data_IF_434050242638
#
_entry.id   IF_434050242638
#
_cell.length_a   1.000
_cell.length_b   1.000
_cell.length_c   1.000
_cell.angle_alpha   90.00
_cell.angle_beta   90.00
_cell.angle_gamma   90.00
#
_symmetry.space_group_name_H-M   'P 1'
#
loop_
_entity.id
_entity.type
_entity.pdbx_description
1 polymer ?
#
# COMPACT_ATOMS: atom_id res chain seq x y z
N UNK A 1 -38.89 31.04 41.16
CA UNK A 1 -38.92 29.75 40.78
C UNK A 1 -37.13 30.14 39.75
N UNK A 2 -36.26 29.65 40.76
CA UNK A 2 -34.94 29.27 40.27
C UNK A 2 -35.01 28.21 39.76
N UNK A 3 -34.45 28.25 38.20
CA UNK A 3 -34.41 26.90 36.89
C UNK A 3 -32.90 27.04 37.48
N UNK A 4 -32.30 25.30 37.49
CA UNK A 4 -30.98 25.04 37.97
C UNK A 4 -30.62 24.60 36.43
N UNK A 5 -30.00 24.66 35.76
CA UNK A 5 -29.84 23.90 34.54
C UNK A 5 -27.81 23.30 34.84
N UNK A 6 -28.56 22.01 34.97
CA UNK A 6 -27.29 21.13 35.40
C UNK A 6 -26.50 20.76 34.14
N UNK A 7 -25.23 21.82 33.80
CA UNK A 7 -24.36 20.85 32.65
C UNK A 7 -23.66 19.87 33.03
N UNK A 8 -24.12 18.64 32.15
CA UNK A 8 -23.59 17.30 32.21
C UNK A 8 -21.72 17.40 31.54
N UNK A 9 -20.71 17.41 32.51
CA UNK A 9 -19.65 17.55 31.78
C UNK A 9 -19.76 15.75 31.37
N UNK A 10 -19.22 15.72 30.11
CA UNK A 10 -19.13 14.62 29.46
C UNK A 10 -17.26 14.26 29.43
N UNK A 11 -16.59 13.60 30.29
CA UNK A 11 -15.29 13.05 30.71
C UNK A 11 -15.26 12.22 29.55
N UNK A 12 -14.44 12.72 28.39
CA UNK A 12 -13.34 12.12 27.39
C UNK A 12 -12.66 11.42 28.50
N UNK A 13 -12.99 10.23 28.44
CA UNK A 13 -11.58 9.00 28.73
C UNK A 13 -10.68 8.88 27.20
N UNK A 14 -9.35 9.99 27.77
CA UNK A 14 -8.17 9.79 26.95
C UNK A 14 -7.31 8.49 27.05
N UNK A 15 -8.15 7.31 26.60
CA UNK A 15 -6.78 6.35 26.31
C UNK A 15 -5.65 6.72 25.44
N UNK A 16 -5.21 7.09 26.26
CA UNK A 16 -3.64 7.35 26.11
C UNK A 16 -2.82 5.84 25.50
N UNK A 17 -3.41 5.48 24.41
CA UNK A 17 -2.61 4.50 23.55
C UNK A 17 -0.93 4.85 23.30
N UNK A 18 -0.52 4.49 24.45
CA UNK A 18 1.59 4.41 24.38
C UNK A 18 1.93 4.52 22.83
N UNK A 19 2.08 5.65 22.29
CA UNK A 19 2.89 5.64 21.26
C UNK A 19 4.43 3.99 20.98
N UNK A 20 3.84 3.01 21.15
CA UNK A 20 4.84 2.03 21.00
C UNK A 20 5.17 2.21 20.19
N UNK A 21 6.80 2.84 19.87
CA UNK A 21 7.71 2.33 18.81
C UNK A 21 7.29 2.84 17.12
N UNK A 22 7.05 4.04 17.09
CA UNK A 22 7.15 4.69 15.61
C UNK A 22 8.61 4.29 14.86
N UNK A 23 8.16 3.20 14.00
CA UNK A 23 9.43 3.09 13.21
C UNK A 23 10.05 4.13 12.35
N UNK A 24 11.08 4.19 12.67
CA UNK A 24 12.46 5.67 12.14
C UNK A 24 11.99 5.84 10.58
N UNK A 25 11.24 6.22 9.94
CA UNK A 25 10.73 6.29 8.48
C UNK A 25 10.40 7.76 8.66
N UNK A 26 10.27 8.85 10.15
CA UNK A 26 9.73 9.98 10.15
C UNK A 26 10.87 10.61 9.83
N UNK A 27 11.62 10.74 8.50
CA UNK A 27 12.30 11.90 7.72
C UNK A 27 10.91 12.47 7.46
N UNK A 28 11.27 13.47 7.86
CA UNK A 28 9.87 14.50 7.14
C UNK A 28 10.60 15.52 5.92
N UNK A 29 9.72 14.14 4.79
CA UNK A 29 10.01 14.63 3.34
C UNK A 29 9.03 15.98 3.04
N UNK A 30 9.65 17.05 2.91
CA UNK A 30 9.14 18.23 2.72
C UNK A 30 8.37 18.07 1.20
N UNK A 31 7.07 17.39 1.25
CA UNK A 31 6.93 17.23 -0.28
C UNK A 31 5.98 18.15 -0.82
N UNK A 32 6.50 19.40 -1.54
CA UNK A 32 6.08 19.87 -2.45
C UNK A 32 5.36 18.73 -3.72
N UNK A 33 4.24 18.27 -3.73
CA UNK A 33 3.75 17.86 -5.40
C UNK A 33 4.05 16.79 -6.15
N UNK A 34 4.48 16.20 -5.32
CA UNK A 34 4.94 14.71 -6.49
C UNK A 34 5.74 13.68 -5.26
N UNK A 35 4.53 12.95 -4.97
CA UNK A 35 5.04 11.21 -4.19
C UNK A 35 5.63 10.30 -5.16
N UNK A 36 6.10 10.68 -6.19
CA UNK A 36 6.94 9.62 -6.93
C UNK A 36 6.39 8.45 -7.39
N UNK A 37 6.98 7.52 -7.45
CA UNK A 37 6.89 6.19 -8.00
C UNK A 37 7.72 5.09 -7.31
N UNK A 38 6.93 4.21 -7.92
CA UNK A 38 7.29 2.55 -7.23
C UNK A 38 7.66 2.04 -8.33
N UNK A 39 9.50 1.27 -8.05
CA UNK A 39 9.79 0.40 -8.66
C UNK A 39 9.92 -1.03 -8.95
N UNK A 40 8.77 -1.65 -9.80
CA UNK A 40 8.75 -3.15 -9.04
C UNK A 40 9.80 -4.29 -10.18
N UNK A 41 10.31 -5.03 -9.56
CA UNK A 41 11.66 -5.66 -9.97
C UNK A 41 11.16 -7.33 -9.28
N UNK A 42 12.27 -7.84 -10.26
CA UNK A 42 11.98 -9.34 -9.61
C UNK A 42 10.66 -10.05 -10.29
N UNK A 43 9.95 -9.37 -10.89
CA UNK A 43 8.51 -10.16 -10.84
C UNK A 43 8.61 -11.69 -11.44
N UNK A 44 7.80 -12.95 -10.74
CA UNK A 44 7.38 -13.94 -11.02
C UNK A 44 5.60 -14.11 -10.98
N UNK A 45 5.25 -14.67 -11.89
CA UNK A 45 4.18 -15.82 -11.49
C UNK A 45 3.85 -16.94 -11.96
N UNK A 46 2.64 -17.77 -11.35
CA UNK A 46 2.62 -18.77 -11.87
C UNK A 46 1.10 -19.20 -11.90
N UNK A 47 0.01 -19.54 -12.87
CA UNK A 47 -0.96 -19.99 -12.83
C UNK A 47 -1.07 -21.46 -13.26
N UNK A 48 -1.45 -22.30 -12.39
CA UNK A 48 -1.81 -23.99 -11.63
C UNK A 48 -3.25 -23.71 -11.81
N UNK A 49 -3.68 -24.92 -12.34
CA UNK A 49 -5.08 -25.23 -12.04
C UNK A 49 -5.31 -25.93 -10.54
N UNK A 50 -4.45 -25.45 -9.68
CA UNK A 50 -4.53 -26.11 -8.27
C UNK A 50 -4.14 -25.07 -7.40
N UNK A 51 -3.76 -24.06 -7.71
CA UNK A 51 -2.89 -22.75 -7.01
C UNK A 51 -2.23 -21.85 -7.94
N UNK A 52 -2.62 -20.48 -7.61
CA UNK A 52 -2.06 -19.18 -8.69
C UNK A 52 -0.73 -18.58 -7.69
N UNK A 53 0.82 -18.41 -8.05
CA UNK A 53 1.37 -17.88 -6.96
C UNK A 53 2.00 -16.18 -7.82
N UNK A 54 2.57 -15.04 -6.59
CA UNK A 54 2.64 -14.23 -7.41
C UNK A 54 4.14 -13.58 -6.51
N UNK A 55 5.34 -13.01 -6.67
CA UNK A 55 6.53 -12.62 -5.80
C UNK A 55 7.03 -11.77 -6.91
N UNK A 56 7.43 -10.87 -5.91
CA UNK A 56 7.91 -9.53 -6.66
C UNK A 56 8.62 -8.55 -5.85
N UNK A 57 9.52 -7.19 -6.09
CA UNK A 57 10.18 -6.85 -4.93
C UNK A 57 9.77 -4.76 -5.27
N UNK A 58 8.85 -4.20 -4.47
CA UNK A 58 9.15 -2.85 -4.65
C UNK A 58 10.13 -2.37 -3.98
N UNK A 59 10.78 -1.31 -4.70
CA UNK A 59 11.84 -0.14 -4.16
C UNK A 59 10.67 1.27 -4.35
N UNK A 60 11.28 2.31 -3.53
CA UNK A 60 11.27 3.41 -3.71
C UNK A 60 11.72 4.11 -4.46
N UNK A 61 11.81 5.00 -5.63
CA UNK A 61 12.86 5.42 -6.19
C UNK A 61 12.94 6.86 -5.71
N UNK A 62 12.55 7.26 -4.88
CA UNK A 62 13.21 8.51 -4.08
C UNK A 62 14.25 8.08 -2.73
N UNK A 63 14.18 7.05 -2.65
CA UNK A 63 15.25 6.32 -1.45
C UNK A 63 15.44 5.54 -0.24
N UNK A 64 15.93 4.91 0.15
CA UNK A 64 16.48 4.33 1.50
C UNK A 64 15.62 3.30 2.40
N UNK A 65 14.01 3.22 1.87
CA UNK A 65 13.86 2.21 2.25
C UNK A 65 14.20 0.84 1.57
N UNK A 66 14.63 -0.42 1.99
CA UNK A 66 15.10 -1.54 1.37
C UNK A 66 14.03 -1.93 0.52
N UNK A 67 13.84 -3.49 -0.04
CA UNK A 67 13.06 -3.88 -1.19
C UNK A 67 12.20 -4.42 0.20
N UNK A 68 11.27 -4.06 -0.48
CA UNK A 68 9.59 -4.71 0.05
C UNK A 68 9.09 -5.79 -0.99
N UNK A 69 9.32 -6.92 -0.16
CA UNK A 69 8.74 -7.86 -0.36
C UNK A 69 7.54 -8.23 -0.56
N UNK A 70 6.27 -8.39 -1.84
CA UNK A 70 5.25 -8.77 -1.93
C UNK A 70 4.82 -10.33 -2.61
N UNK A 71 4.41 -10.98 -1.55
CA UNK A 71 4.34 -12.49 -2.53
C UNK A 71 2.40 -12.74 -2.48
N UNK A 72 1.85 -13.62 -2.72
CA UNK A 72 0.72 -13.99 -2.43
C UNK A 72 0.30 -15.28 -3.24
N UNK A 73 -0.53 -16.48 -2.95
CA UNK A 73 -0.54 -17.80 -3.09
C UNK A 73 -1.77 -18.02 -3.15
N UNK A 74 -2.35 -18.85 -3.44
CA UNK A 74 -3.86 -19.53 -3.74
C UNK A 74 -4.88 -19.02 -5.05
N UNK A 75 -5.69 -19.72 -5.00
CA UNK A 75 -6.89 -19.81 -5.68
C UNK A 75 -7.38 -18.31 -6.65
N UNK A 76 -7.88 -17.70 -5.69
CA UNK A 76 -7.86 -16.11 -5.78
C UNK A 76 -6.86 -14.90 -5.95
N UNK A 77 -5.85 -15.45 -6.23
CA UNK A 77 -4.56 -14.52 -6.33
C UNK A 77 -4.54 -14.15 -8.39
N UNK A 78 -5.07 -12.74 -8.87
CA UNK A 78 -5.52 -12.20 -9.75
C UNK A 78 -6.43 -12.30 -9.56
N UNK A 79 -7.86 -12.23 -9.09
CA UNK A 79 -8.95 -11.70 -9.09
C UNK A 79 -9.06 -10.33 -8.91
N UNK A 80 -10.45 -9.98 -9.31
CA UNK A 80 -10.65 -8.57 -9.63
C UNK A 80 -11.00 -7.93 -8.17
N UNK A 81 -10.32 -7.16 -7.03
CA UNK A 81 -10.48 -6.36 -5.96
C UNK A 81 -9.98 -7.40 -4.63
N UNK A 82 -9.39 -8.33 -5.04
CA UNK A 82 -8.41 -9.15 -4.06
C UNK A 82 -6.95 -7.64 -3.42
N UNK A 83 -7.42 -7.66 -2.47
CA UNK A 83 -5.83 -7.07 -2.41
C UNK A 83 -5.07 -7.87 -0.89
N UNK A 84 -3.73 -7.79 -1.37
CA UNK A 84 -2.67 -8.67 -0.48
C UNK A 84 -1.86 -7.80 0.04
N UNK A 85 -1.29 -8.10 1.57
CA UNK A 85 0.00 -7.55 2.18
C UNK A 85 0.88 -7.81 1.66
N UNK A 86 2.22 -6.92 1.64
CA UNK A 86 3.22 -7.63 1.10
C UNK A 86 4.06 -7.76 2.86
N UNK A 87 5.25 -8.35 2.49
CA UNK A 87 6.50 -8.57 3.87
C UNK A 87 6.76 -7.07 3.73
N UNK A 88 7.35 -6.37 5.39
CA UNK A 88 7.65 -5.64 6.01
C UNK A 88 9.36 -5.95 6.64
N UNK A 89 9.98 -6.32 6.02
CA UNK A 89 11.01 -6.79 6.96
C UNK A 89 11.52 -5.89 8.53
N UNK A 90 10.81 -4.69 7.94
CA UNK A 90 11.36 -3.49 8.71
C UNK A 90 10.09 -2.30 9.35
N UNK A 91 8.96 -2.79 8.64
CA UNK A 91 8.02 -2.17 9.31
C UNK A 91 6.53 -2.90 9.86
N UNK A 92 5.96 -2.29 10.70
CA UNK A 92 4.93 -3.05 10.81
C UNK A 92 4.20 -3.75 9.46
N UNK A 93 3.97 -4.96 9.74
CA UNK A 93 3.39 -5.93 8.48
C UNK A 93 1.96 -5.45 8.65
N UNK A 94 1.91 -4.74 7.26
CA UNK A 94 0.41 -4.57 6.85
C UNK A 94 0.42 -3.02 6.45
N UNK A 95 1.31 -2.47 5.84
CA UNK A 95 1.23 -1.39 5.49
C UNK A 95 1.63 -0.57 3.78
N UNK A 96 1.91 -2.11 3.48
CA UNK A 96 1.87 -2.09 1.83
C UNK A 96 0.86 -3.12 1.46
N UNK A 97 0.21 -2.66 0.42
CA UNK A 97 -0.33 -3.91 -0.22
C UNK A 97 -0.74 -3.88 -1.45
N UNK A 98 -0.82 -4.87 -2.31
CA UNK A 98 -0.77 -4.95 -3.89
C UNK A 98 -2.10 -5.34 -4.02
N UNK A 99 -2.56 -5.38 -5.32
CA UNK A 99 -3.70 -5.76 -6.31
C UNK A 99 -3.59 -6.17 -7.64
N UNK A 100 -4.16 -7.22 -7.94
CA UNK A 100 -3.32 -7.79 -9.63
C UNK A 100 -4.85 -7.49 -10.34
N UNK A 101 -4.92 -7.27 -11.39
CA UNK A 101 -6.81 -7.77 -11.87
C UNK A 101 -6.31 -8.81 -12.44
N UNK A 102 -7.88 -9.47 -13.48
CA UNK A 102 -8.25 -10.56 -13.79
C UNK A 102 -6.88 -10.97 -14.68
N UNK A 103 -6.40 -10.17 -15.51
CA UNK A 103 -5.57 -10.26 -16.94
C UNK A 103 -4.14 -10.04 -16.53
N UNK A 104 -3.74 -10.04 -15.37
CA UNK A 104 -2.22 -10.13 -15.08
C UNK A 104 -1.51 -9.37 -15.60
N UNK A 105 -2.20 -7.95 -15.90
CA UNK A 105 -1.72 -7.22 -16.94
C UNK A 105 -1.24 -5.98 -16.15
N UNK A 106 -1.88 -5.48 -14.67
CA UNK A 106 -2.26 -4.62 -13.91
C UNK A 106 -1.97 -4.48 -12.63
N UNK A 107 -1.02 -3.71 -12.24
CA UNK A 107 -0.51 -3.41 -10.86
C UNK A 107 -1.15 -2.47 -10.08
N UNK A 108 -1.84 -2.66 -8.95
CA UNK A 108 -2.31 -1.40 -7.94
C UNK A 108 -1.09 -1.65 -7.23
N UNK A 109 -1.04 -0.35 -6.21
CA UNK A 109 -0.15 -0.38 -5.39
C UNK A 109 -0.77 0.37 -4.24
N UNK A 110 -0.50 0.10 -2.92
CA UNK A 110 -1.11 1.12 -1.83
C UNK A 110 -0.54 1.01 -0.52
N UNK A 111 0.09 2.28 -0.28
CA UNK A 111 0.98 2.47 0.98
C UNK A 111 0.37 3.14 1.90
N UNK A 112 0.75 2.40 3.50
CA UNK A 112 0.15 3.49 4.66
C UNK A 112 1.39 4.18 5.11
N UNK A 113 1.71 5.46 5.16
CA UNK A 113 2.79 6.33 5.41
C UNK A 113 2.91 6.87 7.11
N UNK A 114 3.12 6.26 8.07
CA UNK A 114 3.20 6.60 9.59
C UNK A 114 4.26 7.87 9.53
N UNK A 115 3.43 9.30 9.56
CA UNK A 115 3.86 10.69 9.80
C UNK A 115 3.78 11.12 11.59
N UNK A 116 4.21 12.11 12.23
CA UNK A 116 4.02 12.59 12.99
C UNK A 116 3.00 13.24 13.49
N UNK A 117 1.88 12.72 13.28
CA UNK A 117 0.49 13.73 13.96
C UNK A 117 -1.02 12.99 12.15
N UNK A 118 -0.07 12.15 11.47
CA UNK A 118 -1.10 11.78 10.54
C UNK A 118 -0.60 10.15 9.79
N UNK A 119 -1.77 9.99 9.19
CA UNK A 119 -1.50 8.64 8.59
C UNK A 119 -1.29 9.28 7.08
N UNK A 120 -0.17 8.71 5.92
CA UNK A 120 -0.27 9.23 4.74
C UNK A 120 -0.78 8.05 4.07
N UNK A 121 -1.82 8.51 3.66
CA UNK A 121 -1.99 6.93 2.12
C UNK A 121 -1.99 7.09 0.82
N UNK A 122 -1.16 6.18 0.08
CA UNK A 122 -0.64 6.64 -1.46
C UNK A 122 -1.17 5.00 -2.03
N UNK A 123 -1.73 5.59 -3.20
CA UNK A 123 -2.38 5.10 -3.74
C UNK A 123 -2.15 5.00 -5.27
N UNK A 124 -1.76 3.81 -6.11
CA UNK A 124 -1.31 3.98 -7.80
C UNK A 124 -1.54 3.07 -8.22
N UNK A 125 -1.28 3.01 -9.55
CA UNK A 125 -1.35 1.42 -10.71
C UNK A 125 -0.77 2.11 -11.81
N UNK A 126 -0.28 0.72 -12.37
CA UNK A 126 0.01 0.96 -13.58
C UNK A 126 -0.07 -0.61 -14.83
N UNK A 127 -0.54 -0.58 -16.08
CA UNK A 127 -0.01 -1.31 -16.77
C UNK A 127 1.21 -2.17 -16.90
N UNK A 128 1.51 -3.21 -17.08
CA UNK A 128 2.59 -3.89 -17.42
C UNK A 128 2.92 -4.89 -18.50
N UNK A 129 3.46 -5.34 -19.06
CA UNK A 129 3.57 -6.52 -20.07
C UNK A 129 4.19 -7.81 -19.05
N UNK A 130 3.66 -8.66 -19.22
CA UNK A 130 3.71 -10.07 -18.58
C UNK A 130 3.76 -11.03 -19.83
N UNK A 131 5.39 -12.30 -19.74
CA UNK A 131 5.75 -12.48 -20.54
C UNK A 131 5.57 -13.99 -19.91
N UNK A 132 4.21 -14.51 -20.54
CA UNK A 132 4.00 -15.91 -20.16
C UNK A 132 4.61 -17.48 -21.04
N UNK A 133 5.45 -17.96 -20.94
CA UNK A 133 5.80 -19.37 -20.56
C UNK A 133 4.66 -20.37 -20.23
N UNK A 134 4.75 -21.66 -20.95
CA UNK A 134 3.81 -22.69 -21.22
C UNK A 134 4.84 -24.10 -20.82
N UNK A 135 4.23 -24.74 -19.85
CA UNK A 135 4.67 -25.70 -19.56
C UNK A 135 3.32 -27.08 -19.45
N UNK A 136 3.75 -28.19 -19.03
CA UNK A 136 2.69 -29.26 -18.63
C UNK A 136 1.98 -29.17 -17.59
N UNK A 137 3.18 -28.64 -16.36
CA UNK A 137 2.96 -28.73 -15.63
C UNK A 137 1.88 -26.68 -15.02
N UNK A 138 1.92 -26.21 -15.77
CA UNK A 138 1.19 -24.70 -15.68
C UNK A 138 1.73 -23.92 -16.42
N UNK A 139 1.31 -22.46 -16.26
CA UNK A 139 2.13 -20.74 -16.62
C UNK A 139 2.85 -20.86 -15.56
N UNK A 140 4.04 -20.23 -16.42
CA UNK A 140 4.93 -19.67 -15.12
C UNK A 140 4.79 -17.88 -16.47
N UNK A 141 5.10 -17.05 -15.59
CA UNK A 141 5.28 -15.59 -16.05
C UNK A 141 6.37 -14.93 -15.54
N UNK A 142 6.91 -13.88 -15.88
CA UNK A 142 7.83 -12.72 -15.52
C UNK A 142 7.36 -11.56 -15.97
N UNK A 143 8.07 -10.24 -15.92
CA UNK A 143 7.71 -8.99 -16.36
C UNK A 143 9.12 -8.56 -15.90
N UNK A 144 9.25 -7.51 -16.88
CA UNK A 144 10.60 -6.53 -17.03
C UNK A 144 10.14 -5.80 -16.04
N UNK A 145 11.45 -4.76 -15.46
CA UNK A 145 11.45 -3.96 -14.34
C UNK A 145 10.17 -3.08 -14.85
N UNK A 146 9.58 -2.35 -14.09
CA UNK A 146 8.42 -1.30 -14.45
C UNK A 146 8.03 -0.17 -13.44
N UNK A 147 7.56 0.73 -13.26
CA UNK A 147 7.21 1.62 -12.50
C UNK A 147 5.95 1.64 -11.99
N UNK A 148 5.39 2.06 -10.85
CA UNK A 148 3.94 2.51 -10.67
C UNK A 148 3.81 3.96 -10.30
N UNK A 149 3.19 4.84 -11.03
CA UNK A 149 3.09 5.89 -9.83
C UNK A 149 2.63 6.61 -9.12
N UNK A 150 2.76 6.97 -8.16
CA UNK A 150 1.86 7.40 -6.89
C UNK A 150 0.66 8.48 -7.76
N UNK A 151 -0.94 8.08 -7.95
CA UNK A 151 -1.71 8.44 -8.60
C UNK A 151 -3.10 9.37 -7.40
N UNK A 152 -2.90 9.11 -6.14
CA UNK A 152 -3.70 9.51 -5.28
C UNK A 152 -3.12 9.64 -4.32
N UNK A 153 -3.24 10.95 -3.22
CA UNK A 153 -2.96 10.62 -1.52
C UNK A 153 -3.96 10.95 -0.92
N UNK A 154 -4.47 10.46 0.18
CA UNK A 154 -4.60 11.26 1.30
C UNK A 154 -4.50 10.87 3.00
N UNK A 155 -4.98 11.76 3.88
CA UNK A 155 -4.27 11.82 5.54
C UNK A 155 -5.64 11.54 6.17
N UNK A 156 -5.14 10.73 7.16
CA UNK A 156 -5.77 10.67 8.60
C UNK A 156 -5.08 11.25 9.33
N UNK A 157 -5.85 11.97 9.70
CA UNK A 157 -5.56 13.24 10.81
C UNK A 157 -5.28 12.59 12.07
N UNK A 158 -4.91 13.08 13.59
CA UNK A 158 -5.09 12.39 14.50
C UNK A 158 -6.06 12.26 15.50
N UNK A 159 -7.29 12.89 14.69
CA UNK A 159 -8.80 13.04 15.22
C UNK A 159 -9.63 11.98 14.31
N UNK A 160 -8.90 11.28 13.89
CA UNK A 160 -9.59 10.29 13.28
C UNK A 160 -10.38 10.77 11.45
N UNK A 161 -9.74 11.60 10.92
CA UNK A 161 -10.45 12.23 9.78
C UNK A 161 -10.01 12.26 8.86
N UNK A 162 -10.07 11.46 7.92
CA UNK A 162 -9.68 11.01 6.78
C UNK A 162 -9.68 12.36 5.26
N UNK A 163 -8.87 12.67 4.61
CA UNK A 163 -9.30 13.91 3.75
C UNK A 163 -9.79 13.39 2.41
N UNK A 164 -10.53 13.90 1.66
CA UNK A 164 -10.05 13.52 0.13
C UNK A 164 -9.55 13.25 -0.50
N UNK A 165 -9.49 12.36 -1.31
CA UNK A 165 -7.89 11.87 -1.87
C UNK A 165 -7.98 12.69 -3.20
N UNK A 166 -6.28 13.31 -2.79
CA UNK A 166 -6.26 14.29 -3.99
C UNK A 166 -4.99 13.54 -4.94
N UNK A 167 -5.61 14.21 -6.00
CA UNK A 167 -4.98 13.06 -7.72
C UNK A 167 -3.88 13.59 -8.18
N UNK A 168 -2.63 13.37 -8.06
CA UNK A 168 -1.48 13.34 -8.46
C UNK A 168 -2.03 14.36 -10.46
N UNK A 169 -1.70 14.78 -10.72
CA UNK A 169 -1.84 15.73 -11.92
C UNK A 169 -0.42 15.18 -13.01
N UNK A 170 0.08 14.48 -13.03
CA UNK A 170 1.43 14.28 -13.63
C UNK A 170 0.24 12.97 -14.66
N UNK A 171 0.31 13.41 -15.66
CA UNK A 171 0.19 12.48 -17.05
C UNK A 171 1.34 11.54 -17.33
#
# INVERSE_FOLDING_TARGET
MRASTFFASAAALATTVSAGMVPTFAKRYNVTQAWGQWEVTNFTASSHPSNSIIDFQIFWDQGNSGPVKCNANGYSVGGEGNWYACESNDTPSGNFHFSLNQDWNQLSLSQDMYQTGSIVHLNGSAPFDIKWGYSSAGSEATAEPFYVPVLSESHTLPNGTTTAPEFSSRK
#
